data_IF_736229674107
#
_entry.id   IF_736229674107
#
_cell.length_a   1.000
_cell.length_b   1.000
_cell.length_c   1.000
_cell.angle_alpha   90.00
_cell.angle_beta   90.00
_cell.angle_gamma   90.00
#
_symmetry.space_group_name_H-M   'P 1'
#
loop_
_entity.id
_entity.type
_entity.pdbx_description
1 polymer ?
#
# COMPACT_ATOMS: atom_id res chain seq x y z
N UNK A 1 -21.64 -10.41 3.96
CA UNK A 1 -21.14 -9.36 4.57
C UNK A 1 -20.62 -9.99 6.10
N UNK A 2 -19.65 -9.38 6.75
CA UNK A 2 -18.99 -9.53 8.15
C UNK A 2 -20.04 -8.15 8.36
N UNK A 3 -20.62 -8.80 9.48
CA UNK A 3 -21.21 -7.64 10.57
C UNK A 3 -20.52 -7.06 11.58
N UNK A 4 -20.78 -5.48 10.78
CA UNK A 4 -20.07 -4.26 11.87
C UNK A 4 -20.41 -4.84 13.38
N UNK A 5 -19.23 -4.49 13.78
CA UNK A 5 -19.17 -4.62 15.30
C UNK A 5 -20.42 -3.23 16.13
N UNK A 6 -20.79 -3.96 16.79
CA UNK A 6 -21.75 -3.06 18.10
C UNK A 6 -20.99 -1.53 18.43
N UNK A 7 -21.72 -0.65 18.17
CA UNK A 7 -21.47 0.57 18.64
C UNK A 7 -20.77 1.32 17.33
N UNK A 8 -20.34 0.42 17.01
CA UNK A 8 -18.61 1.06 15.76
C UNK A 8 -19.94 2.14 14.73
N UNK A 9 -21.18 2.21 14.76
CA UNK A 9 -21.71 3.28 13.73
C UNK A 9 -22.27 3.80 14.51
N UNK A 10 -22.49 4.71 15.87
CA UNK A 10 -22.83 5.46 17.11
C UNK A 10 -21.80 5.91 16.92
N UNK A 11 -20.43 5.40 17.17
CA UNK A 11 -19.14 6.50 17.34
C UNK A 11 -18.64 6.95 15.98
N UNK A 12 -19.28 6.86 14.67
CA UNK A 12 -18.63 7.24 13.68
C UNK A 12 -19.70 8.28 13.20
N UNK A 13 -21.19 7.86 13.64
CA UNK A 13 -21.71 9.08 13.18
C UNK A 13 -21.31 10.35 13.47
N UNK A 14 -20.76 11.29 14.75
CA UNK A 14 -20.66 12.27 15.23
C UNK A 14 -19.51 12.65 13.89
N UNK A 15 -18.62 11.86 13.55
CA UNK A 15 -17.26 12.10 12.93
C UNK A 15 -17.69 12.47 11.39
N UNK A 16 -18.62 11.10 10.81
CA UNK A 16 -19.31 11.32 9.61
C UNK A 16 -20.35 12.08 8.92
N UNK A 17 -21.12 12.48 9.34
CA UNK A 17 -21.92 13.25 9.66
C UNK A 17 -22.91 12.61 8.23
N UNK A 18 -23.20 13.38 7.82
CA UNK A 18 -24.04 13.00 5.95
C UNK A 18 -23.14 12.52 5.36
N UNK A 19 -21.84 11.78 5.36
CA UNK A 19 -21.22 10.92 4.64
C UNK A 19 -20.90 9.56 5.47
N UNK A 20 -21.67 9.49 6.88
CA UNK A 20 -22.22 8.31 7.11
C UNK A 20 -22.51 6.94 6.26
N UNK A 21 -23.71 7.05 5.43
CA UNK A 21 -24.24 6.16 4.78
C UNK A 21 -23.11 5.59 3.37
N UNK A 22 -22.44 6.73 3.01
CA UNK A 22 -20.94 6.05 1.90
C UNK A 22 -20.38 5.47 2.56
N UNK A 23 -19.86 5.69 3.81
CA UNK A 23 -18.82 5.49 4.30
C UNK A 23 -19.38 3.96 4.89
N UNK A 24 -20.76 3.61 5.10
CA UNK A 24 -20.84 1.89 5.33
C UNK A 24 -21.05 1.50 4.18
N UNK A 25 -21.74 2.01 2.92
CA UNK A 25 -22.03 1.84 1.50
C UNK A 25 -20.51 0.82 1.42
N UNK A 26 -19.04 1.46 1.81
CA UNK A 26 -17.44 0.61 1.63
C UNK A 26 -17.78 -0.38 1.48
N UNK A 27 -18.53 -1.19 2.99
CA UNK A 27 -17.77 -2.09 3.64
C UNK A 27 -18.83 -3.01 2.64
N UNK A 28 -19.38 -3.04 1.69
CA UNK A 28 -20.15 -3.88 0.64
C UNK A 28 -19.50 -3.78 0.27
N UNK A 29 -18.38 -3.09 -0.59
CA UNK A 29 -17.60 -3.54 -1.90
C UNK A 29 -16.41 -4.04 -1.42
N UNK A 30 -15.63 -4.69 -2.51
CA UNK A 30 -14.33 -5.36 -2.60
C UNK A 30 -13.29 -4.27 -2.68
N UNK A 31 -11.89 -4.67 -1.57
CA UNK A 31 -10.99 -3.55 -1.69
C UNK A 31 -10.37 -4.06 -3.02
N UNK A 32 -9.85 -2.76 -2.85
CA UNK A 32 -9.15 -2.61 -4.28
C UNK A 32 -7.74 -3.69 -4.32
N UNK A 33 -7.09 -4.22 -4.73
CA UNK A 33 -5.58 -4.28 -4.82
C UNK A 33 -5.06 -3.76 -5.49
N UNK A 34 -3.41 -3.47 -5.33
CA UNK A 34 -2.43 -2.71 -6.33
C UNK A 34 -1.23 -3.07 -6.03
N UNK A 35 -0.36 -2.77 -7.29
CA UNK A 35 1.05 -3.45 -7.38
C UNK A 35 1.84 -1.93 -7.53
N UNK A 36 2.65 -2.43 -7.03
CA UNK A 36 4.01 -0.98 -7.40
C UNK A 36 5.33 -1.23 -8.20
N UNK A 37 5.91 -1.06 -8.88
CA UNK A 37 6.85 -1.32 -9.53
C UNK A 37 7.87 -0.66 -8.88
N UNK A 38 9.40 -1.13 -8.81
CA UNK A 38 10.33 -0.45 -8.43
C UNK A 38 10.29 0.57 -9.39
N UNK A 39 10.78 1.80 -8.98
CA UNK A 39 11.60 2.93 -9.60
C UNK A 39 12.61 2.70 -10.18
N UNK A 40 13.60 1.28 -10.14
CA UNK A 40 15.24 1.10 -10.59
C UNK A 40 15.22 0.13 -11.64
N UNK A 41 14.03 -0.27 -12.01
CA UNK A 41 14.23 -0.98 -13.04
C UNK A 41 12.37 -0.61 -14.09
N UNK A 42 12.35 -0.81 -15.62
CA UNK A 42 11.49 -1.10 -16.24
C UNK A 42 10.47 -1.64 -15.78
N UNK A 43 8.97 -1.65 -15.71
CA UNK A 43 8.10 -2.74 -15.19
C UNK A 43 7.92 -3.55 -16.40
N UNK A 44 8.31 -4.93 -15.73
CA UNK A 44 7.70 -6.01 -16.61
C UNK A 44 6.67 -6.45 -16.67
N UNK A 45 5.74 -6.63 -17.82
CA UNK A 45 4.48 -7.52 -17.74
C UNK A 45 3.77 -7.78 -17.04
N UNK A 46 2.72 -7.39 -15.96
CA UNK A 46 2.42 -8.51 -15.60
C UNK A 46 0.75 -8.72 -15.86
N UNK A 47 0.16 -9.98 -16.02
CA UNK A 47 -1.35 -9.73 -16.24
C UNK A 47 -1.94 -9.36 -15.30
N UNK A 48 -3.30 -8.78 -15.63
CA UNK A 48 -4.52 -8.31 -14.67
C UNK A 48 -4.31 -6.61 -14.31
N UNK A 49 -2.90 -5.88 -14.92
CA UNK A 49 -2.94 -4.68 -14.63
C UNK A 49 -4.22 -3.68 -15.24
N UNK A 50 -4.63 -3.48 -14.41
CA UNK A 50 -5.60 -1.97 -14.66
C UNK A 50 -5.39 -0.65 -14.53
N UNK A 51 -5.75 0.31 -14.13
CA UNK A 51 -5.17 1.83 -14.25
C UNK A 51 -4.61 2.16 -13.32
N UNK A 52 -3.57 3.51 -13.67
CA UNK A 52 -2.86 3.91 -12.45
C UNK A 52 -3.07 4.20 -11.56
N UNK A 53 -2.46 4.00 -10.09
CA UNK A 53 -3.26 4.81 -8.86
C UNK A 53 -2.86 5.82 -8.90
N UNK A 54 -3.55 7.22 -8.85
CA UNK A 54 -2.96 8.50 -9.49
C UNK A 54 -2.14 9.20 -8.41
N UNK A 55 -2.18 8.49 -7.14
CA UNK A 55 -1.27 9.28 -5.92
C UNK A 55 0.13 8.84 -5.87
N UNK A 56 0.64 7.62 -6.90
CA UNK A 56 1.56 6.95 -6.34
C UNK A 56 2.34 6.20 -8.04
N UNK A 57 3.24 6.93 -8.70
CA UNK A 57 3.80 6.19 -9.70
C UNK A 57 4.39 5.37 -10.02
N UNK A 58 4.39 4.45 -10.94
CA UNK A 58 4.62 3.02 -11.32
C UNK A 58 3.74 2.16 -10.39
N UNK A 59 2.86 2.92 -9.95
CA UNK A 59 1.90 1.80 -8.94
C UNK A 59 0.43 1.61 -10.00
N UNK A 60 -0.23 0.50 -10.15
CA UNK A 60 -1.31 -0.04 -10.74
C UNK A 60 -2.53 -0.58 -10.09
N UNK A 61 -3.65 -0.44 -10.02
CA UNK A 61 -4.73 -1.25 -9.63
C UNK A 61 -4.48 -3.00 -10.51
N UNK A 62 -5.06 -3.83 -9.32
CA UNK A 62 -4.54 -4.99 -10.03
C UNK A 62 -5.71 -5.90 -10.00
N UNK A 63 -6.31 -6.74 -10.91
CA UNK A 63 -7.50 -7.25 -11.44
C UNK A 63 -8.00 -8.09 -10.41
N UNK A 64 -9.01 -8.61 -9.45
CA UNK A 64 -9.43 -9.64 -8.51
C UNK A 64 -8.49 -10.91 -8.61
N UNK A 65 -8.99 -11.61 -9.85
CA UNK A 65 -8.40 -12.88 -10.66
C UNK A 65 -7.24 -13.06 -10.64
N UNK A 66 -5.95 -11.52 -10.38
CA UNK A 66 -4.73 -11.48 -11.32
C UNK A 66 -3.63 -12.60 -10.22
N UNK A 67 -3.17 -13.36 -10.50
CA UNK A 67 -1.94 -14.61 -9.18
C UNK A 67 -0.63 -13.67 -9.55
N UNK A 68 -0.45 -12.45 -9.40
CA UNK A 68 0.54 -11.79 -9.28
C UNK A 68 1.45 -11.86 -7.98
N UNK A 69 0.69 -12.50 -7.12
CA UNK A 69 1.41 -13.24 -5.72
C UNK A 69 2.60 -14.41 -6.27
N UNK A 70 2.07 -15.10 -7.05
CA UNK A 70 2.71 -16.03 -7.41
C UNK A 70 3.28 -16.47 -8.77
N UNK A 71 3.69 -15.26 -8.92
CA UNK A 71 4.72 -14.95 -10.50
C UNK A 71 6.27 -14.97 -10.02
N UNK A 72 6.89 -15.65 -10.49
CA UNK A 72 8.33 -15.82 -10.03
C UNK A 72 9.18 -13.84 -9.92
N UNK A 73 8.38 -13.17 -10.99
CA UNK A 73 8.97 -12.07 -10.71
C UNK A 73 8.90 -11.10 -9.33
N UNK A 74 7.68 -11.37 -8.31
CA UNK A 74 7.61 -11.05 -7.22
C UNK A 74 8.37 -11.42 -6.24
N UNK A 75 8.44 -13.01 -6.56
CA UNK A 75 9.85 -13.36 -5.65
C UNK A 75 11.30 -12.88 -5.95
N UNK A 76 11.51 -12.07 -7.13
CA UNK A 76 12.52 -11.86 -7.55
C UNK A 76 12.51 -10.04 -7.47
N UNK A 77 11.78 -9.70 -6.03
CA UNK A 77 11.46 -8.21 -6.07
C UNK A 77 10.89 -7.26 -7.17
N UNK A 78 11.08 -7.53 -8.24
CA UNK A 78 10.02 -6.95 -9.46
C UNK A 78 9.32 -5.99 -8.93
N UNK A 79 8.22 -6.15 -7.88
CA UNK A 79 7.11 -5.51 -7.95
C UNK A 79 6.79 -5.93 -6.44
N UNK A 80 6.12 -4.89 -5.77
CA UNK A 80 5.43 -5.30 -4.38
C UNK A 80 4.25 -5.27 -4.43
N UNK A 81 3.12 -5.83 -3.96
CA UNK A 81 1.64 -6.35 -3.81
C UNK A 81 1.50 -5.06 -2.56
N UNK A 82 0.44 -4.23 -2.98
CA UNK A 82 0.40 -3.21 -1.58
C UNK A 82 -0.68 -2.85 -1.82
N UNK A 83 -1.43 -2.58 -0.80
CA UNK A 83 -2.86 -1.96 -1.01
C UNK A 83 -2.72 -0.36 -1.68
N UNK A 84 -3.65 0.04 -2.70
CA UNK A 84 -3.52 1.80 -2.64
C UNK A 84 -3.16 2.68 -1.72
N UNK A 85 -4.67 2.69 -0.79
CA UNK A 85 -4.22 3.62 0.07
C UNK A 85 -3.27 3.82 1.01
N UNK A 86 -2.75 1.95 1.06
CA UNK A 86 -0.96 2.30 2.04
C UNK A 86 -0.06 3.14 1.45
N UNK A 87 -0.21 2.89 0.11
CA UNK A 87 0.60 3.85 -0.74
C UNK A 87 0.55 5.38 -0.66
N UNK A 88 -0.66 5.95 0.08
CA UNK A 88 -0.50 7.26 -0.29
C UNK A 88 -0.04 7.90 0.93
N UNK A 89 0.75 7.20 2.39
CA UNK A 89 1.37 7.44 3.24
C UNK A 89 2.66 8.11 2.67
N UNK A 90 3.64 6.95 2.18
CA UNK A 90 5.04 7.46 1.26
C UNK A 90 4.72 8.68 0.18
N UNK A 91 3.56 8.48 -0.19
CA UNK A 91 3.52 9.94 -1.20
C UNK A 91 3.51 10.84 -1.17
N UNK A 92 2.37 11.24 0.41
CA UNK A 92 1.98 12.40 0.96
C UNK A 92 3.84 12.75 1.55
N UNK A 93 4.26 11.79 2.42
CA UNK A 93 5.67 11.75 3.04
C UNK A 93 6.78 12.93 2.06
N UNK A 94 6.76 12.08 0.70
CA UNK A 94 7.76 12.25 -0.89
C UNK A 94 8.97 12.21 -0.59
N UNK A 95 9.89 11.54 0.34
CA UNK A 95 11.19 11.60 0.34
C UNK A 95 12.22 11.62 -0.74
N UNK A 96 12.78 12.29 -0.47
CA UNK A 96 13.77 13.02 -1.81
C UNK A 96 15.23 11.87 -1.86
N UNK A 97 15.93 11.75 -2.72
CA UNK A 97 17.49 10.88 -2.06
C UNK A 97 18.42 12.34 -1.75
N UNK A 98 19.23 11.52 -0.31
CA UNK A 98 19.41 11.83 0.56
C UNK A 98 18.83 11.90 1.94
N UNK A 99 17.39 11.83 1.68
CA UNK A 99 16.91 11.96 3.38
C UNK A 99 17.27 10.66 4.35
N UNK A 100 16.78 11.66 5.48
CA UNK A 100 17.02 10.17 6.57
C UNK A 100 15.54 9.50 6.80
N UNK A 101 15.21 8.75 7.08
CA UNK A 101 13.79 8.48 6.86
C UNK A 101 13.44 6.94 8.11
N UNK A 102 12.72 7.21 8.96
CA UNK A 102 12.33 6.57 10.24
C UNK A 102 10.81 6.18 9.86
N UNK A 103 10.79 4.67 9.60
CA UNK A 103 9.35 4.16 9.63
C UNK A 103 9.53 3.05 10.86
N UNK A 104 8.46 3.60 11.82
CA UNK A 104 8.37 2.84 13.64
C UNK A 104 7.40 2.01 13.22
N UNK A 105 6.94 1.38 12.30
CA UNK A 105 5.49 0.28 11.98
C UNK A 105 6.21 -0.16 10.73
N UNK A 106 6.90 -0.68 10.43
CA UNK A 106 7.24 -0.97 9.53
C UNK A 106 6.61 -2.36 8.48
N UNK A 107 6.74 -3.43 9.55
CA UNK A 107 5.88 -4.83 8.64
C UNK A 107 4.60 -4.72 8.27
N UNK A 108 4.26 -5.01 7.16
CA UNK A 108 5.39 -6.17 6.24
C UNK A 108 6.40 -5.76 5.56
N UNK A 109 6.90 -4.14 5.68
CA UNK A 109 7.94 -3.56 4.43
C UNK A 109 7.42 -2.75 3.30
N UNK A 110 5.85 -2.68 3.16
CA UNK A 110 5.38 -2.35 2.05
C UNK A 110 5.90 -0.55 2.15
N UNK A 111 5.51 0.52 2.94
CA UNK A 111 6.25 1.38 3.30
C UNK A 111 7.49 1.36 3.09
N UNK A 112 8.21 1.08 3.84
CA UNK A 112 9.71 0.73 3.92
C UNK A 112 10.36 0.52 2.55
N UNK A 113 10.22 -0.52 2.03
CA UNK A 113 10.24 -0.41 0.46
C UNK A 113 10.30 0.22 -0.54
N UNK A 114 8.69 1.42 -0.16
CA UNK A 114 8.48 2.41 -0.71
C UNK A 114 9.18 3.85 -0.92
N UNK A 115 9.88 3.97 0.35
CA UNK A 115 10.56 5.28 0.67
C UNK A 115 12.14 4.41 0.35
N UNK A 116 12.70 3.40 0.46
CA UNK A 116 13.83 2.82 0.07
C UNK A 116 14.28 2.87 -1.88
N UNK A 117 12.87 2.62 -2.36
CA UNK A 117 12.71 3.04 -3.95
C UNK A 117 12.43 4.49 -4.43
N UNK A 118 12.12 5.32 -3.26
CA UNK A 118 11.95 6.73 -3.50
C UNK A 118 13.82 7.70 -3.21
N UNK A 119 14.34 6.83 -2.20
CA UNK A 119 15.56 7.18 -2.00
C UNK A 119 16.58 6.97 -3.25
N UNK A 120 16.43 6.24 -3.94
CA UNK A 120 17.41 5.70 -5.38
C UNK A 120 18.80 5.60 -4.70
N UNK A 121 18.81 4.65 -3.55
CA UNK A 121 20.11 4.77 -2.88
C UNK A 121 21.07 5.36 -2.33
N UNK A 122 20.25 6.79 -2.47
CA UNK A 122 20.86 7.55 -1.56
C UNK A 122 19.46 8.38 -0.24
N UNK A 123 20.86 8.19 0.99
CA UNK A 123 19.93 8.75 2.26
C UNK A 123 20.17 7.01 2.92
N UNK A 124 19.18 7.28 4.14
CA UNK A 124 18.77 6.29 5.08
C UNK A 124 17.50 5.75 5.61
N UNK A 125 17.11 4.45 5.76
CA UNK A 125 16.05 4.30 6.19
C UNK A 125 16.17 3.31 7.81
N UNK A 126 15.81 3.74 8.73
CA UNK A 126 15.26 3.04 9.37
C UNK A 126 14.23 2.14 9.98
N UNK A 127 14.00 0.62 9.85
CA UNK A 127 13.19 0.08 9.83
C UNK A 127 12.76 -0.48 10.99
N UNK A 128 11.76 0.32 11.89
CA UNK A 128 11.25 -0.40 13.37
C UNK A 128 9.85 -1.40 13.27
N UNK A 129 9.86 -2.41 14.04
CA UNK A 129 8.70 -3.55 14.35
C UNK A 129 8.90 -3.60 15.46
N UNK A 130 8.02 -3.84 16.50
CA UNK A 130 7.61 -3.81 17.67
C UNK A 130 7.71 -5.01 17.75
N UNK A 131 6.86 -6.11 17.36
CA UNK A 131 6.70 -7.62 17.16
C UNK A 131 7.87 -8.43 16.09
N UNK A 132 8.30 -9.35 16.86
CA UNK A 132 9.20 -9.83 16.14
C UNK A 132 9.01 -11.10 14.99
N UNK A 133 7.49 -11.62 15.48
CA UNK A 133 6.93 -12.06 14.42
C UNK A 133 6.71 -11.64 12.95
N UNK A 134 6.22 -10.09 13.01
CA UNK A 134 6.30 -9.18 11.73
C UNK A 134 7.52 -8.76 11.29
N UNK A 135 8.75 -8.98 11.81
CA UNK A 135 10.07 -8.24 11.93
C UNK A 135 10.80 -9.34 11.03
N UNK A 136 10.38 -10.11 10.11
CA UNK A 136 11.51 -11.10 9.54
C UNK A 136 11.17 -10.97 7.92
#
# INVERSE_FOLDING_TARGET
>A
MTALPLGFIDQLKPLLGSRLPDFIDCFTRQAHRGIRFSARREPPDVPGLLSPIPWEAGAFYLADEATAGSHPLHDAGAYYIQEPSAMAAVSALDPLPGDQVLDLCAAPGGKANQICDRLRGQGAVVANEISPARAR
#
